data_IF_288176971920
#
_entry.id   IF_288176971920
#
_cell.length_a   1.000
_cell.length_b   1.000
_cell.length_c   1.000
_cell.angle_alpha   90.00
_cell.angle_beta   90.00
_cell.angle_gamma   90.00
#
_symmetry.space_group_name_H-M   'P 1'
#
loop_
_entity.id
_entity.type
_entity.pdbx_description
1 polymer ?
#
# COMPACT_ATOMS: atom_id res chain seq x y z
N UNK A 1 -20.17 28.53 -10.97
CA UNK A 1 -18.74 28.11 -11.88
C UNK A 1 -17.35 28.04 -10.87
N UNK A 2 -17.27 26.64 -10.50
CA UNK A 2 -16.07 26.85 -9.62
C UNK A 2 -14.88 27.20 -10.05
N UNK A 3 -14.40 28.31 -9.31
CA UNK A 3 -13.56 29.04 -10.29
C UNK A 3 -11.90 28.28 -9.46
N UNK A 4 -11.24 27.43 -10.48
CA UNK A 4 -9.78 26.76 -10.01
C UNK A 4 -9.20 28.24 -10.21
N UNK A 5 -7.73 27.69 -9.05
CA UNK A 5 -6.57 28.73 -8.74
C UNK A 5 -5.36 28.14 -9.81
N UNK A 6 -5.33 28.69 -10.92
CA UNK A 6 -3.99 28.60 -11.88
C UNK A 6 -2.63 28.30 -10.74
N UNK A 7 -1.49 28.03 -10.95
CA UNK A 7 -0.58 28.31 -10.75
C UNK A 7 0.53 27.69 -11.46
N UNK A 8 1.52 28.34 -12.49
CA UNK A 8 2.90 27.58 -12.60
C UNK A 8 3.61 27.25 -11.24
N UNK A 9 4.38 25.94 -11.60
CA UNK A 9 4.91 25.30 -10.51
C UNK A 9 6.60 25.73 -10.80
N UNK A 10 7.12 26.32 -9.94
CA UNK A 10 8.72 26.44 -9.92
C UNK A 10 9.16 26.13 -8.68
N UNK A 11 9.92 25.79 -8.18
CA UNK A 11 10.92 25.72 -7.43
C UNK A 11 11.37 26.81 -6.66
N UNK A 12 11.46 26.71 -5.18
CA UNK A 12 12.13 27.77 -4.45
C UNK A 12 13.29 28.87 -4.96
N UNK A 13 14.32 27.54 -5.40
CA UNK A 13 15.27 27.93 -6.67
C UNK A 13 15.00 28.44 -7.57
N UNK A 14 13.72 28.77 -8.21
CA UNK A 14 13.16 29.10 -9.12
C UNK A 14 13.30 28.52 -10.82
N UNK A 15 13.70 26.67 -10.70
CA UNK A 15 13.89 25.79 -11.89
C UNK A 15 12.41 25.78 -12.30
N UNK A 16 11.86 25.67 -13.11
CA UNK A 16 10.82 25.24 -13.88
C UNK A 16 10.35 24.42 -14.98
N UNK A 17 11.45 23.26 -15.24
CA UNK A 17 11.56 22.51 -16.12
C UNK A 17 11.99 21.12 -15.25
N UNK A 18 11.02 20.40 -15.42
CA UNK A 18 10.79 18.56 -14.80
C UNK A 18 10.99 17.65 -15.78
N UNK A 19 11.87 16.47 -15.11
CA UNK A 19 11.37 15.47 -15.30
C UNK A 19 10.73 14.65 -14.21
N UNK A 20 9.53 14.00 -14.25
CA UNK A 20 8.33 13.64 -13.62
C UNK A 20 8.51 12.53 -13.60
N UNK A 21 7.77 11.16 -12.32
CA UNK A 21 7.39 10.22 -12.57
C UNK A 21 6.12 10.48 -11.47
N UNK A 22 5.26 9.58 -11.85
CA UNK A 22 3.78 9.85 -11.57
C UNK A 22 2.95 8.77 -11.15
N UNK A 23 2.01 8.13 -9.86
CA UNK A 23 1.70 7.05 -9.37
C UNK A 23 0.09 7.56 -9.55
N UNK A 24 -0.47 7.21 -10.73
CA UNK A 24 -1.59 8.20 -11.07
C UNK A 24 -2.93 7.85 -10.30
N UNK A 25 -3.29 6.15 -10.03
CA UNK A 25 -4.22 6.05 -9.40
C UNK A 25 -4.01 6.27 -7.71
N UNK A 26 -2.60 6.65 -7.39
CA UNK A 26 -2.18 7.39 -5.78
C UNK A 26 -2.64 8.43 -5.57
N UNK A 27 -2.84 9.57 -6.63
CA UNK A 27 -2.19 10.72 -6.56
C UNK A 27 -1.20 11.05 -6.00
N UNK A 28 0.12 10.73 -6.48
CA UNK A 28 1.49 10.78 -6.16
C UNK A 28 2.44 11.02 -6.87
N UNK A 29 2.96 12.38 -7.03
CA UNK A 29 4.19 11.98 -7.99
C UNK A 29 5.64 12.77 -7.48
N UNK A 30 6.46 12.38 -8.06
CA UNK A 30 8.18 12.96 -7.99
C UNK A 30 8.35 13.73 -9.47
N UNK A 31 8.68 15.19 -8.94
CA UNK A 31 9.71 15.77 -9.87
C UNK A 31 11.32 16.04 -9.53
N UNK A 32 11.50 15.72 -10.30
CA UNK A 32 13.49 16.03 -10.86
C UNK A 32 13.89 17.66 -11.38
N UNK A 33 14.29 17.87 -10.96
CA UNK A 33 14.97 18.98 -11.89
C UNK A 33 15.93 19.07 -12.33
N UNK A 34 16.97 19.95 -13.35
CA UNK A 34 17.88 20.09 -14.07
C UNK A 34 18.99 19.67 -13.21
N UNK A 35 19.07 20.61 -12.24
CA UNK A 35 19.86 20.09 -11.14
C UNK A 35 20.00 19.21 -10.31
N UNK A 36 19.24 17.76 -10.64
CA UNK A 36 18.79 16.62 -9.92
C UNK A 36 18.73 16.65 -8.54
N UNK A 37 18.02 18.45 -8.26
CA UNK A 37 17.05 17.73 -6.78
C UNK A 37 15.79 17.42 -7.35
N UNK A 38 15.13 16.93 -6.03
CA UNK A 38 14.32 15.82 -6.24
C UNK A 38 12.66 16.59 -5.05
N UNK A 39 11.83 16.97 -5.77
CA UNK A 39 10.25 17.54 -5.18
C UNK A 39 9.28 16.25 -4.90
N UNK A 40 8.70 16.46 -4.21
CA UNK A 40 7.32 15.65 -4.64
C UNK A 40 6.02 16.57 -4.18
N UNK A 41 5.53 16.15 -5.35
CA UNK A 41 4.00 17.20 -5.13
C UNK A 41 3.43 16.88 -4.30
N UNK A 42 2.91 18.04 -3.69
CA UNK A 42 2.29 18.29 -2.52
C UNK A 42 2.71 17.56 -1.16
N UNK A 43 2.56 17.18 -0.07
CA UNK A 43 2.80 17.05 0.83
C UNK A 43 3.22 15.65 1.58
N UNK A 44 2.80 14.98 0.26
CA UNK A 44 2.95 13.30 -0.06
C UNK A 44 4.44 12.71 0.56
N UNK A 45 4.88 12.83 1.34
CA UNK A 45 6.32 12.50 1.52
C UNK A 45 6.05 10.62 2.05
N UNK A 46 5.24 10.78 3.59
CA UNK A 46 5.74 9.54 4.48
C UNK A 46 4.71 8.23 2.99
N UNK A 47 3.85 9.14 2.39
CA UNK A 47 2.86 8.14 1.38
C UNK A 47 3.72 7.65 0.09
N UNK A 48 4.62 8.55 -0.64
CA UNK A 48 5.35 8.00 -1.45
C UNK A 48 6.19 6.95 -1.53
N UNK A 49 6.61 7.09 -0.08
CA UNK A 49 7.92 5.99 0.05
C UNK A 49 7.16 4.82 0.14
N UNK A 50 5.88 4.26 1.13
CA UNK A 50 4.87 3.23 0.69
C UNK A 50 4.50 2.58 -0.19
N UNK A 51 4.12 3.13 -1.29
CA UNK A 51 3.73 3.55 -2.87
C UNK A 51 5.21 2.58 -3.56
N UNK A 52 6.38 3.14 -3.00
CA UNK A 52 7.37 2.31 -4.38
C UNK A 52 8.60 1.47 -3.32
N UNK A 53 7.60 1.03 -2.33
CA UNK A 53 8.28 -0.58 -2.16
C UNK A 53 8.29 -1.45 -3.24
N UNK A 54 7.50 -1.62 -3.61
CA UNK A 54 7.51 -2.96 -4.77
C UNK A 54 8.35 -2.59 -6.24
N UNK A 55 7.56 -1.13 -6.86
CA UNK A 55 8.61 -0.46 -8.06
C UNK A 55 8.56 0.72 -7.83
N UNK A 56 9.47 1.47 -7.97
CA UNK A 56 9.75 2.68 -8.61
C UNK A 56 9.26 3.15 -9.57
N UNK A 57 8.40 4.32 -9.67
CA UNK A 57 7.55 4.30 -11.14
C UNK A 57 8.16 5.45 -11.99
N UNK A 58 8.08 4.58 -13.53
CA UNK A 58 8.86 4.94 -14.55
C UNK A 58 8.60 6.13 -14.63
N UNK A 59 9.66 7.08 -15.43
CA UNK A 59 9.94 8.44 -15.81
C UNK A 59 9.05 8.54 -16.61
N UNK A 60 8.11 9.93 -17.04
CA UNK A 60 6.85 10.32 -18.09
C UNK A 60 8.12 10.81 -19.40
N UNK A 61 7.72 10.45 -20.67
CA UNK A 61 8.18 11.13 -22.25
C UNK A 61 7.27 11.28 -22.42
N UNK A 62 7.19 12.46 -23.38
CA UNK A 62 6.50 13.16 -23.92
C UNK A 62 6.84 12.13 -25.87
N UNK A 63 5.84 11.85 -26.65
CA UNK A 63 6.02 11.41 -28.25
C UNK A 63 6.73 11.75 -28.90
N UNK A 64 7.36 13.19 -28.56
CA UNK A 64 8.83 13.31 -29.53
C UNK A 64 9.97 13.05 -28.44
N UNK A 65 9.85 11.63 -27.63
CA UNK A 65 10.85 11.14 -26.31
C UNK A 65 11.40 12.06 -24.99
N UNK A 66 11.08 13.69 -25.34
CA UNK A 66 11.92 14.49 -24.10
C UNK A 66 11.07 14.17 -23.31
N UNK A 67 11.86 14.20 -22.08
CA UNK A 67 11.66 13.99 -20.31
C UNK A 67 11.58 15.24 -19.97
N UNK A 68 11.56 16.20 -20.48
CA UNK A 68 11.58 17.95 -19.96
C UNK A 68 9.86 18.29 -20.00
N UNK A 69 8.98 19.03 -18.44
CA UNK A 69 7.84 19.46 -18.55
C UNK A 69 8.09 20.69 -17.92
N UNK A 70 7.19 21.40 -18.53
CA UNK A 70 6.68 22.71 -17.73
C UNK A 70 5.29 22.02 -16.81
N UNK A 71 5.24 22.68 -15.48
CA UNK A 71 3.76 22.19 -14.75
C UNK A 71 3.08 23.47 -14.31
N UNK A 72 1.49 22.94 -14.55
CA UNK A 72 0.54 23.42 -14.30
C UNK A 72 -0.70 23.03 -12.92
N UNK A 73 -0.67 23.15 -11.96
CA UNK A 73 -1.41 23.31 -11.67
C UNK A 73 -3.07 23.78 -11.26
N UNK A 74 -3.88 23.61 -11.05
CA UNK A 74 -5.21 23.72 -11.07
C UNK A 74 -6.24 23.53 -9.69
N UNK A 75 -5.97 24.48 -8.39
CA UNK A 75 -6.57 23.86 -7.29
C UNK A 75 -7.96 24.34 -7.30
N UNK A 76 -8.53 23.25 -7.13
CA UNK A 76 -10.47 23.34 -7.09
C UNK A 76 -10.50 23.57 -5.54
N UNK A 77 -11.46 24.44 -5.12
CA UNK A 77 -11.89 24.89 -3.84
C UNK A 77 -12.78 23.70 -3.45
N UNK A 78 -13.32 23.44 -2.34
CA UNK A 78 -14.08 22.83 -1.85
C UNK A 78 -15.14 23.79 -1.45
N UNK A 79 -16.58 23.73 -1.76
CA UNK A 79 -17.63 24.22 -1.54
C UNK A 79 -17.96 24.54 0.14
N UNK A 80 -17.89 25.97 0.18
CA UNK A 80 -18.24 26.40 1.35
C UNK A 80 -17.15 26.64 2.33
N UNK A 81 -16.00 26.65 1.35
CA UNK A 81 -14.75 26.64 2.46
C UNK A 81 -13.62 27.32 1.86
N UNK A 82 -12.67 27.77 1.95
CA UNK A 82 -11.55 28.67 1.47
C UNK A 82 -10.11 27.25 1.15
N UNK A 83 -10.79 26.06 1.61
CA UNK A 83 -9.93 25.12 1.01
C UNK A 83 -9.73 24.31 -0.09
N UNK A 84 -8.87 23.57 -0.35
CA UNK A 84 -9.02 22.84 -1.71
C UNK A 84 -9.17 21.54 -1.57
N UNK A 85 -10.22 20.77 -2.35
CA UNK A 85 -10.42 19.41 -2.71
C UNK A 85 -10.09 18.14 -3.61
N UNK A 86 -9.20 19.22 -4.59
CA UNK A 86 -8.67 18.45 -5.83
C UNK A 86 -7.51 19.42 -6.38
N UNK A 87 -6.71 18.92 -6.59
CA UNK A 87 -5.56 19.29 -7.67
C UNK A 87 -5.53 18.70 -9.04
N UNK A 88 -5.49 19.60 -10.43
CA UNK A 88 -5.34 18.83 -11.81
C UNK A 88 -4.02 19.61 -12.09
N UNK A 89 -3.18 18.66 -12.37
CA UNK A 89 -1.95 18.62 -13.00
C UNK A 89 -1.77 18.96 -14.22
N UNK A 90 -1.86 20.01 -15.26
CA UNK A 90 -1.31 20.24 -16.62
C UNK A 90 0.21 19.95 -17.18
N UNK A 91 0.54 18.83 -17.90
CA UNK A 91 1.84 19.19 -18.34
C UNK A 91 2.51 19.36 -19.69
N UNK A 92 3.33 20.56 -19.78
CA UNK A 92 3.57 20.83 -21.21
C UNK A 92 5.24 20.20 -21.07
N UNK A 93 4.99 20.07 -22.67
CA UNK A 93 6.78 19.41 -23.36
C UNK A 93 7.21 20.57 -23.40
N UNK A 94 8.38 20.67 -22.86
CA UNK A 94 9.33 21.51 -23.02
C UNK A 94 10.13 22.03 -24.69
N UNK A 95 9.88 20.90 -25.43
CA UNK A 95 10.74 20.27 -26.68
C UNK A 95 9.42 20.95 -27.80
N UNK A 96 8.33 20.07 -28.07
CA UNK A 96 7.30 20.57 -28.58
C UNK A 96 6.20 20.87 -28.31
N UNK A 97 6.16 21.46 -27.44
CA UNK A 97 4.87 22.27 -26.52
C UNK A 97 3.48 21.50 -26.96
N UNK A 98 3.73 20.43 -26.76
CA UNK A 98 2.45 18.92 -26.49
C UNK A 98 1.70 19.40 -24.71
N UNK A 99 0.96 19.50 -24.66
CA UNK A 99 0.12 20.01 -23.45
C UNK A 99 -0.82 18.37 -23.61
N UNK A 100 -0.59 17.78 -22.30
CA UNK A 100 -1.48 16.40 -21.60
C UNK A 100 -2.67 16.70 -21.40
N UNK A 101 -3.42 16.15 -21.20
CA UNK A 101 -4.84 15.99 -20.26
C UNK A 101 -4.22 15.76 -18.93
N UNK A 102 -5.26 17.00 -17.93
CA UNK A 102 -4.84 16.91 -16.62
C UNK A 102 -4.61 15.70 -15.55
N UNK A 103 -4.17 15.34 -15.28
CA UNK A 103 -3.78 14.18 -14.04
C UNK A 103 -4.86 15.04 -12.86
N UNK A 104 -5.94 14.49 -12.44
CA UNK A 104 -6.47 14.54 -10.83
C UNK A 104 -5.59 13.81 -9.74
N UNK A 105 -5.77 14.64 -8.68
CA UNK A 105 -5.50 14.19 -7.56
C UNK A 105 -6.09 14.79 -6.44
N UNK A 106 -7.25 13.95 -6.28
CA UNK A 106 -8.15 13.93 -4.94
C UNK A 106 -7.84 14.00 -3.91
N UNK A 107 -8.34 15.33 -2.55
CA UNK A 107 -7.56 15.30 -1.34
C UNK A 107 -8.56 14.99 -0.19
N UNK A 108 -8.27 14.22 0.42
CA UNK A 108 -9.25 13.20 1.47
C UNK A 108 -9.29 14.13 3.20
N UNK A 109 -8.37 15.17 2.93
CA UNK A 109 -7.85 15.85 4.61
C UNK A 109 -8.16 17.38 3.99
N UNK A 110 -8.42 17.99 5.13
CA UNK A 110 -8.14 19.04 5.64
C UNK A 110 -7.54 19.66 6.58
N UNK A 111 -7.07 21.09 7.29
CA UNK A 111 -7.18 22.13 5.92
C UNK A 111 -5.84 22.13 4.92
N UNK A 112 -6.08 23.00 3.92
CA UNK A 112 -4.98 22.29 2.63
C UNK A 112 -5.12 23.52 1.73
N UNK A 113 -5.04 24.73 3.11
CA UNK A 113 -4.86 26.10 2.05
C UNK A 113 -2.86 26.12 1.67
N UNK A 114 -2.46 25.63 2.65
CA UNK A 114 -1.00 25.27 2.53
C UNK A 114 -0.01 24.70 1.40
N UNK A 115 -1.11 23.87 0.70
CA UNK A 115 -0.56 23.39 -0.44
C UNK A 115 -0.66 24.52 -1.86
N UNK A 116 -1.22 25.26 -1.76
CA UNK A 116 -0.95 26.61 -3.02
C UNK A 116 0.19 26.84 -2.71
N UNK A 117 0.36 27.60 -1.17
CA UNK A 117 1.93 28.31 -1.09
C UNK A 117 3.40 27.70 -1.10
N UNK A 118 2.92 26.20 -0.74
CA UNK A 118 4.18 25.04 -1.11
C UNK A 118 3.34 24.21 -1.51
N UNK A 119 3.57 24.19 -3.08
CA UNK A 119 3.22 22.76 -4.17
C UNK A 119 3.66 22.03 -4.07
N UNK A 120 5.02 21.81 -3.67
CA UNK A 120 6.38 20.93 -3.44
C UNK A 120 6.78 20.97 -1.96
N UNK A 121 7.11 19.70 -1.83
CA UNK A 121 8.02 18.94 -0.80
C UNK A 121 9.44 18.59 -0.86
N UNK A 122 10.81 19.50 -0.89
CA UNK A 122 11.61 19.09 -1.18
C UNK A 122 11.95 17.35 -0.48
N UNK A 123 12.92 16.92 -1.49
CA UNK A 123 12.70 15.04 -0.57
C UNK A 123 14.49 14.75 -1.14
N UNK A 124 14.88 14.85 -0.05
CA UNK A 124 16.73 14.44 -0.33
C UNK A 124 16.54 13.22 -1.09
N UNK A 125 16.20 12.26 -0.89
CA UNK A 125 16.92 10.91 -1.16
C UNK A 125 15.34 10.16 -0.87
N UNK A 126 14.29 10.59 -2.63
CA UNK A 126 13.73 10.18 -3.39
C UNK A 126 12.70 8.27 -3.32
N UNK A 127 14.18 7.94 -3.29
CA UNK A 127 14.05 6.29 -3.54
C UNK A 127 14.66 5.31 -2.10
N UNK A 128 13.91 5.57 -0.89
CA UNK A 128 14.06 5.35 -0.03
C UNK A 128 13.29 3.95 0.08
N UNK A 129 13.68 2.43 0.54
CA UNK A 129 13.47 1.33 0.77
C UNK A 129 13.92 0.82 1.95
N UNK A 130 12.58 0.23 2.46
CA UNK A 130 13.04 -0.28 4.06
C UNK A 130 12.86 -1.60 4.52
N UNK A 131 12.88 -2.33 5.24
CA UNK A 131 12.83 -3.56 5.56
C UNK A 131 11.15 -3.66 5.29
N UNK A 132 10.72 -3.78 4.06
CA UNK A 132 9.07 -4.58 4.28
C UNK A 132 9.48 -5.52 3.43
N UNK A 133 8.49 -6.62 4.21
CA UNK A 133 8.33 -8.05 3.29
C UNK A 133 6.92 -8.55 2.91
N UNK A 134 6.89 -8.90 1.92
CA UNK A 134 5.86 -9.51 1.23
C UNK A 134 6.10 -11.20 0.74
N UNK A 135 5.06 -11.76 1.47
CA UNK A 135 5.62 -13.48 1.21
C UNK A 135 4.04 -14.00 0.40
N UNK A 136 4.40 -14.94 -0.33
CA UNK A 136 2.93 -15.22 -1.49
C UNK A 136 3.04 -16.88 -0.78
N UNK A 137 1.88 -17.30 -1.18
CA UNK A 137 1.76 -18.89 -0.49
C UNK A 137 0.23 -19.14 -1.66
N UNK A 138 0.15 -20.65 -1.85
CA UNK A 138 -0.88 -21.21 -2.33
C UNK A 138 -1.04 -22.55 -1.20
N UNK A 139 -2.38 -22.44 -0.36
CA UNK A 139 -2.70 -23.10 0.49
C UNK A 139 -3.72 -23.61 0.19
N UNK A 140 -3.69 -24.96 0.88
CA UNK A 140 -5.30 -25.43 1.20
C UNK A 140 -6.07 -25.23 2.33
N UNK A 141 -6.79 -25.27 3.14
CA UNK A 141 -7.79 -25.07 4.18
C UNK A 141 -7.23 -25.31 5.42
N UNK A 142 -6.65 -26.86 5.19
CA UNK A 142 -5.93 -26.95 6.25
C UNK A 142 -4.40 -26.85 6.67
N UNK A 143 -3.95 -26.28 5.61
CA UNK A 143 -2.62 -25.35 5.93
C UNK A 143 -2.74 -23.83 5.90
N UNK A 144 -3.66 -23.38 6.23
CA UNK A 144 -4.23 -21.99 6.36
C UNK A 144 -4.61 -22.30 8.19
N UNK A 145 -5.15 -23.41 8.81
CA UNK A 145 -5.69 -23.75 9.44
C UNK A 145 -3.81 -24.18 10.59
N UNK A 146 -3.15 -24.86 10.10
CA UNK A 146 -2.11 -24.89 10.65
C UNK A 146 -1.60 -23.22 10.64
N UNK A 147 -1.36 -22.49 9.98
CA UNK A 147 -0.37 -21.20 10.18
C UNK A 147 -1.17 -20.48 11.23
N UNK A 148 -2.95 -20.61 11.08
CA UNK A 148 -3.64 -19.87 12.40
C UNK A 148 -2.62 -20.11 13.80
N UNK A 149 -2.64 -22.08 14.06
CA UNK A 149 -2.40 -22.20 14.79
C UNK A 149 -1.27 -21.98 15.51
N UNK A 150 -0.09 -22.05 14.60
CA UNK A 150 1.42 -20.95 14.58
C UNK A 150 1.32 -19.93 15.40
N UNK A 151 0.64 -19.35 14.46
CA UNK A 151 0.24 -17.51 15.16
C UNK A 151 -0.26 -17.68 16.48
N UNK A 152 -1.57 -17.87 16.91
CA UNK A 152 -1.77 -17.88 17.98
C UNK A 152 -1.49 -18.86 19.04
N UNK A 153 -0.50 -19.40 18.78
CA UNK A 153 -0.28 -21.08 20.22
C UNK A 153 1.35 -20.80 20.06
N UNK A 154 2.20 -20.77 18.85
CA UNK A 154 3.42 -20.56 19.27
C UNK A 154 3.94 -19.56 19.16
N UNK A 155 3.59 -18.52 18.62
CA UNK A 155 3.77 -17.06 18.49
C UNK A 155 3.19 -16.13 19.64
N UNK A 156 2.07 -16.64 20.33
CA UNK A 156 1.16 -16.61 20.83
C UNK A 156 0.91 -14.84 20.77
N UNK A 157 0.40 -14.50 19.57
CA UNK A 157 -0.20 -13.38 19.36
C UNK A 157 -1.81 -13.17 19.00
N UNK A 158 -2.18 -12.05 19.38
CA UNK A 158 -3.58 -11.43 19.63
C UNK A 158 -3.68 -11.60 18.02
N UNK A 159 -4.69 -12.05 17.23
CA UNK A 159 -5.09 -11.93 16.25
C UNK A 159 -6.44 -10.63 16.08
N UNK A 160 -6.63 -10.23 15.51
CA UNK A 160 -7.88 -9.25 14.68
C UNK A 160 -8.24 -9.63 13.57
N UNK A 161 -9.31 -9.79 13.45
CA UNK A 161 -9.87 -10.21 11.86
C UNK A 161 -10.93 -9.12 11.21
N UNK A 162 -10.80 -9.05 10.12
CA UNK A 162 -11.85 -7.97 9.53
C UNK A 162 -12.74 -8.89 8.70
N UNK A 163 -13.95 -8.88 8.75
CA UNK A 163 -14.71 -10.17 8.12
C UNK A 163 -16.12 -9.75 7.72
N UNK A 164 -16.48 -10.42 7.06
CA UNK A 164 -18.14 -10.38 6.36
C UNK A 164 -18.87 -11.36 7.76
N UNK A 165 -19.73 -10.74 8.59
CA UNK A 165 -20.73 -11.41 9.07
C UNK A 165 -22.01 -11.86 8.28
N UNK A 166 -22.69 -13.11 8.04
CA UNK A 166 -23.49 -13.74 7.37
C UNK A 166 -25.19 -13.59 8.79
N UNK A 167 -26.34 -13.65 8.35
CA UNK A 167 -26.93 -13.41 7.07
C UNK A 167 -26.62 -12.00 6.53
N UNK A 168 -26.83 -10.99 7.51
CA UNK A 168 -26.46 -9.25 7.30
C UNK A 168 -24.96 -8.97 6.33
N UNK A 169 -24.38 -9.72 5.58
CA UNK A 169 -23.35 -9.42 4.88
C UNK A 169 -22.93 -7.54 5.29
N UNK A 170 -22.67 -7.42 6.51
CA UNK A 170 -21.87 -6.20 7.43
C UNK A 170 -20.61 -6.84 8.01
N UNK A 171 -19.85 -5.75 7.42
CA UNK A 171 -18.41 -5.88 7.78
C UNK A 171 -18.17 -5.52 9.27
N UNK A 172 -17.26 -6.73 9.82
CA UNK A 172 -16.67 -6.07 11.53
C UNK A 172 -15.09 -5.91 11.46
N UNK A 173 -14.61 -5.51 12.20
CA UNK A 173 -13.35 -5.69 12.84
C UNK A 173 -13.40 -5.96 14.77
N UNK A 174 -12.74 -7.05 15.10
CA UNK A 174 -12.92 -7.88 16.31
C UNK A 174 -11.56 -8.64 16.50
N UNK A 175 -11.00 -8.67 17.42
CA UNK A 175 -10.52 -9.36 18.41
C UNK A 175 -10.87 -11.01 18.52
N UNK A 176 -10.01 -11.71 17.66
CA UNK A 176 -10.95 -13.09 17.47
C UNK A 176 -10.08 -13.82 18.46
N UNK A 177 -10.50 -15.23 18.94
CA UNK A 177 -9.96 -16.55 19.22
C UNK A 177 -9.94 -17.35 18.17
N UNK A 178 -8.49 -17.94 18.69
CA UNK A 178 -8.37 -19.32 17.58
C UNK A 178 -9.90 -20.05 17.09
N UNK A 179 -10.88 -20.26 17.71
CA UNK A 179 -11.88 -21.36 17.65
C UNK A 179 -12.91 -20.43 16.54
N UNK A 180 -13.15 -18.86 17.12
CA UNK A 180 -13.67 -17.65 16.11
C UNK A 180 -13.07 -17.79 14.83
N UNK A 181 -11.69 -17.57 14.69
CA UNK A 181 -11.08 -18.08 13.46
C UNK A 181 -11.02 -18.90 12.68
N UNK A 182 -11.00 -19.94 13.31
CA UNK A 182 -11.87 -21.46 12.61
C UNK A 182 -13.21 -21.05 12.26
N UNK A 183 -13.98 -20.67 12.82
CA UNK A 183 -15.38 -20.95 12.23
C UNK A 183 -15.61 -20.16 11.02
N UNK A 184 -14.71 -18.55 11.38
CA UNK A 184 -14.56 -17.61 10.32
C UNK A 184 -14.30 -18.71 8.64
N UNK A 185 -13.13 -18.42 8.81
CA UNK A 185 -12.62 -19.20 7.48
C UNK A 185 -13.28 -20.75 7.24
N UNK A 186 -13.90 -21.64 8.19
CA UNK A 186 -14.87 -23.09 7.56
C UNK A 186 -16.44 -22.52 7.28
N UNK A 187 -16.86 -22.36 8.10
CA UNK A 187 -18.87 -21.80 8.21
C UNK A 187 -19.28 -21.21 7.59
N UNK A 188 -18.75 -19.87 6.79
CA UNK A 188 -19.34 -19.17 5.23
C UNK A 188 -18.54 -18.18 5.23
N UNK A 189 -17.73 -17.72 5.68
CA UNK A 189 -17.22 -16.40 5.48
C UNK A 189 -15.95 -16.00 5.14
N UNK A 190 -16.18 -14.63 4.43
CA UNK A 190 -15.38 -13.98 3.21
C UNK A 190 -14.69 -13.24 4.49
N UNK A 191 -14.26 -13.67 5.15
CA UNK A 191 -12.69 -12.97 5.96
C UNK A 191 -11.86 -11.62 4.63
N UNK A 192 -11.80 -10.43 4.84
CA UNK A 192 -10.69 -9.78 4.38
C UNK A 192 -9.26 -9.56 4.32
N UNK A 193 -9.38 -9.55 6.09
CA UNK A 193 -7.76 -9.41 6.75
C UNK A 193 -8.02 -10.50 7.98
N UNK A 194 -6.64 -10.93 8.33
CA UNK A 194 -5.96 -10.89 9.88
C UNK A 194 -4.72 -10.25 10.11
N UNK A 195 -5.18 -9.82 11.08
CA UNK A 195 -3.70 -9.07 11.78
C UNK A 195 -3.52 -9.45 12.72
N UNK A 196 -2.37 -9.67 12.92
CA UNK A 196 -1.34 -10.70 13.84
C UNK A 196 -0.43 -9.70 14.58
N UNK A 197 -0.68 -9.53 16.01
CA UNK A 197 0.04 -8.58 17.06
C UNK A 197 0.30 -8.99 18.60
N UNK A 198 1.37 -8.71 18.88
CA UNK A 198 1.76 -8.87 20.55
C UNK A 198 0.78 -7.94 21.07
N UNK A 199 0.87 -6.39 20.94
CA UNK A 199 0.30 -5.76 21.87
C UNK A 199 -1.40 -5.31 21.77
N UNK A 200 -2.66 -5.02 22.31
CA UNK A 200 -3.81 -4.83 22.25
C UNK A 200 -3.71 -3.44 20.59
N UNK A 201 -4.20 -3.74 19.65
CA UNK A 201 -4.87 -2.68 19.02
C UNK A 201 -5.68 -1.86 19.05
N UNK A 202 -5.20 -0.43 19.79
CA UNK A 202 -6.44 0.40 20.10
C UNK A 202 -7.15 0.28 18.59
N UNK A 203 -8.18 -0.04 18.84
CA UNK A 203 -9.32 0.22 17.70
C UNK A 203 -9.82 1.56 17.46
N UNK A 204 -10.34 2.31 18.49
CA UNK A 204 -10.77 3.78 18.02
C UNK A 204 -9.54 4.39 17.13
N UNK A 205 -8.39 3.71 17.40
CA UNK A 205 -7.07 4.87 17.02
C UNK A 205 -7.25 3.71 15.28
N UNK A 206 -7.71 3.35 14.95
CA UNK A 206 -7.71 3.13 13.89
C UNK A 206 -8.76 4.05 13.15
N UNK A 207 -8.10 4.06 11.52
CA UNK A 207 -9.09 5.35 11.21
C UNK A 207 -10.21 4.61 10.35
N UNK A 208 -11.40 4.51 10.93
CA UNK A 208 -12.50 3.88 9.88
C UNK A 208 -13.36 4.66 9.34
N UNK A 209 -14.00 4.42 8.20
CA UNK A 209 -15.01 4.94 7.18
C UNK A 209 -16.26 3.65 7.69
N UNK A 210 -17.04 4.39 7.84
CA UNK A 210 -18.55 3.27 7.97
C UNK A 210 -19.25 3.93 6.57
N UNK A 211 -19.70 2.60 5.88
CA UNK A 211 -20.63 2.83 4.88
C UNK A 211 -21.72 1.79 5.24
N UNK A 212 -22.60 1.62 4.74
CA UNK A 212 -24.05 0.79 4.37
C UNK A 212 -23.81 -0.66 4.65
N UNK A 213 -22.55 -0.72 4.57
CA UNK A 213 -22.22 -2.29 4.82
C UNK A 213 -21.27 -2.40 6.09
N UNK A 214 -20.94 -1.33 6.80
CA UNK A 214 -20.45 -1.55 7.96
C UNK A 214 -18.71 -0.49 8.10
N UNK A 215 -17.83 -1.15 9.22
CA UNK A 215 -16.83 -1.08 9.14
C UNK A 215 -15.47 -1.36 7.86
N UNK A 216 -15.13 0.13 7.38
CA UNK A 216 -14.11 0.18 6.19
C UNK A 216 -12.61 0.35 6.95
N UNK A 217 -11.95 -0.06 6.85
CA UNK A 217 -10.45 -0.22 7.60
C UNK A 217 -9.44 0.40 6.63
N UNK A 218 -9.03 1.47 6.89
CA UNK A 218 -8.75 1.86 5.60
C UNK A 218 -6.80 1.19 5.34
N UNK A 219 -6.44 1.12 3.91
CA UNK A 219 -5.30 -0.03 4.10
C UNK A 219 -4.11 -0.17 5.09
N UNK A 220 -3.55 -1.11 5.02
CA UNK A 220 -2.29 -0.53 5.39
C UNK A 220 -1.59 -0.64 7.07
N UNK A 221 -2.70 -1.28 7.93
CA UNK A 221 -2.57 -0.95 9.25
C UNK A 221 -0.90 -1.53 9.74
N UNK A 222 -0.55 -2.39 9.18
CA UNK A 222 0.66 -3.07 9.67
C UNK A 222 2.10 -2.29 9.25
N UNK A 223 2.16 -1.20 8.33
CA UNK A 223 3.03 -0.27 7.79
C UNK A 223 3.35 0.12 8.88
N UNK A 224 2.69 0.92 9.96
CA UNK A 224 2.90 1.88 10.85
C UNK A 224 3.59 1.14 12.10
N UNK A 225 2.58 -0.17 12.54
CA UNK A 225 2.28 -1.14 13.70
C UNK A 225 3.39 -1.90 13.77
N UNK A 226 3.52 -3.03 14.83
CA UNK A 226 3.71 -3.82 14.88
C UNK A 226 2.73 -5.29 14.53
N UNK A 227 2.40 -4.79 13.10
CA UNK A 227 1.51 -6.25 13.02
C UNK A 227 1.72 -6.84 11.76
N UNK A 228 1.77 -8.26 11.63
CA UNK A 228 1.84 -8.95 10.57
C UNK A 228 0.43 -9.59 10.03
N UNK A 229 0.18 -8.76 8.73
CA UNK A 229 -1.13 -9.33 8.02
C UNK A 229 -1.17 -10.54 7.27
N UNK A 230 -2.61 -10.65 7.14
CA UNK A 230 -2.70 -12.22 6.44
C UNK A 230 -3.95 -11.72 5.73
N UNK A 231 -3.70 -11.46 4.22
CA UNK A 231 -4.82 -11.27 3.38
C UNK A 231 -5.80 -12.36 3.29
N UNK A 232 -7.31 -12.21 2.63
CA UNK A 232 -8.08 -13.11 2.46
C UNK A 232 -7.71 -13.85 1.41
N UNK A 233 -7.72 -15.23 0.82
CA UNK A 233 -7.55 -15.85 -0.19
C UNK A 233 -7.71 -15.19 -1.39
N UNK A 234 -7.31 -15.36 -2.48
CA UNK A 234 -7.66 -15.42 -4.02
C UNK A 234 -7.52 -16.31 -4.82
N UNK A 235 -8.78 -16.61 -5.61
CA UNK A 235 -8.55 -17.84 -6.51
C UNK A 235 -7.97 -17.51 -7.45
N UNK A 236 -6.56 -18.82 -7.91
CA UNK A 236 -6.31 -18.48 -9.29
C UNK A 236 -6.44 -19.96 -9.82
N UNK A 237 -7.66 -19.44 -11.31
CA UNK A 237 -7.90 -20.69 -12.28
C UNK A 237 -6.92 -22.22 -11.81
N UNK A 238 -7.32 -22.81 -11.30
CA UNK A 238 -7.13 -24.60 -11.22
C UNK A 238 -5.97 -24.27 -9.77
N UNK A 239 -4.98 -23.52 -9.15
CA UNK A 239 -4.00 -23.84 -8.85
C UNK A 239 -4.01 -23.56 -7.36
N UNK A 240 -4.90 -23.26 -6.69
CA UNK A 240 -5.41 -23.32 -5.00
C UNK A 240 -5.56 -21.93 -4.52
N UNK A 241 -5.85 -21.64 -3.68
CA UNK A 241 -6.02 -20.48 -2.85
C UNK A 241 -4.79 -19.40 -2.60
N UNK A 242 -4.29 -18.27 -3.31
CA UNK A 242 -3.39 -17.61 -2.99
C UNK A 242 -3.42 -16.20 -1.81
N UNK A 243 -2.62 -16.69 -0.68
CA UNK A 243 -2.23 -15.69 -0.07
C UNK A 243 -1.48 -15.14 0.12
N UNK A 244 -1.35 -13.54 0.82
CA UNK A 244 -0.25 -12.76 1.29
C UNK A 244 -0.24 -12.37 2.21
N UNK A 245 1.20 -12.44 2.59
CA UNK A 245 1.34 -12.13 4.32
C UNK A 245 2.37 -10.64 4.27
N UNK A 246 1.84 -10.01 4.57
CA UNK A 246 2.48 -8.50 4.98
C UNK A 246 3.07 -7.67 6.11
N UNK A 247 3.95 -7.85 6.77
CA UNK A 247 4.78 -7.06 7.09
C UNK A 247 6.26 -6.21 6.90
N UNK A 248 6.27 -4.85 8.16
CA UNK A 248 7.73 -4.24 8.04
C UNK A 248 8.56 -4.35 9.13
N UNK A 249 9.91 -4.70 9.34
CA UNK A 249 10.12 -4.31 10.35
C UNK A 249 10.80 -3.06 10.43
N UNK A 250 10.90 -2.34 9.35
CA UNK A 250 11.15 -0.79 9.41
C UNK A 250 9.92 -0.32 8.86
N UNK A 251 9.77 1.47 9.00
CA UNK A 251 8.61 2.16 8.84
C UNK A 251 9.12 3.99 8.60
N UNK A 252 8.74 4.02 7.75
CA UNK A 252 8.80 5.40 7.32
C UNK A 252 8.17 6.91 8.29
N UNK A 253 9.26 7.74 8.39
CA UNK A 253 8.25 8.68 9.51
C UNK A 253 9.41 9.78 9.12
N UNK A 254 8.74 10.95 8.58
CA UNK A 254 9.41 12.28 7.94
C UNK A 254 10.66 11.99 7.20
N UNK A 255 10.38 11.43 6.24
CA UNK A 255 11.76 11.09 5.38
C UNK A 255 12.64 10.18 6.02
N UNK A 256 12.64 9.57 8.03
CA UNK A 256 13.47 8.46 8.27
C UNK A 256 13.22 7.12 8.63
N UNK A 257 13.77 6.40 8.06
CA UNK A 257 13.64 5.02 8.22
C UNK A 257 13.75 4.64 9.95
N UNK A 258 12.67 4.10 10.25
CA UNK A 258 12.64 3.73 12.11
C UNK A 258 12.77 2.83 12.13
N UNK A 259 13.30 1.87 12.88
CA UNK A 259 12.73 0.61 13.06
C UNK A 259 12.11 -0.15 14.00
N UNK A 260 10.99 -1.01 13.67
CA UNK A 260 10.32 -1.51 14.80
C UNK A 260 10.92 -2.30 16.03
N UNK A 261 10.38 -2.64 16.99
CA UNK A 261 11.17 -3.38 18.26
C UNK A 261 11.61 -4.59 17.73
N UNK A 262 12.93 -5.10 18.32
CA UNK A 262 13.62 -6.34 18.47
C UNK A 262 12.50 -7.65 18.41
N UNK A 263 11.58 -7.22 19.62
CA UNK A 263 10.57 -8.19 19.89
C UNK A 263 10.51 -8.72 18.50
N UNK A 264 9.48 -7.75 18.04
CA UNK A 264 8.71 -7.90 16.83
C UNK A 264 9.81 -8.31 15.46
N UNK A 265 10.96 -7.77 15.49
CA UNK A 265 11.92 -8.63 14.23
C UNK A 265 12.09 -9.95 14.87
N UNK A 266 11.74 -10.25 15.67
CA UNK A 266 11.93 -11.66 16.16
C UNK A 266 10.47 -12.52 15.93
N UNK A 267 9.93 -12.41 16.20
CA UNK A 267 8.95 -12.73 15.94
C UNK A 267 8.44 -13.11 14.43
N UNK A 268 8.72 -11.95 13.52
CA UNK A 268 8.82 -12.79 12.03
C UNK A 268 9.73 -13.40 11.57
N UNK A 269 10.86 -13.17 12.13
CA UNK A 269 12.12 -13.71 11.75
C UNK A 269 11.60 -15.64 11.88
N UNK A 270 10.95 -15.71 13.53
CA UNK A 270 10.58 -17.31 13.36
C UNK A 270 9.37 -17.66 12.32
N UNK A 271 8.13 -16.51 12.27
CA UNK A 271 7.31 -16.64 11.39
C UNK A 271 8.41 -16.85 9.72
N UNK A 272 9.33 -16.63 9.53
CA UNK A 272 9.58 -16.75 8.17
C UNK A 272 10.27 -18.32 8.39
N UNK A 273 11.27 -18.41 9.56
CA UNK A 273 11.75 -19.95 9.54
C UNK A 273 10.67 -20.85 9.48
N UNK A 274 9.62 -20.75 10.15
CA UNK A 274 8.47 -21.86 10.15
C UNK A 274 8.00 -22.33 8.99
N UNK A 275 7.95 -20.82 8.16
CA UNK A 275 7.25 -20.96 6.83
C UNK A 275 8.34 -21.87 5.77
N UNK A 276 9.60 -21.31 5.85
CA UNK A 276 10.49 -22.04 5.04
C UNK A 276 10.68 -23.84 5.50
N UNK A 277 10.28 -24.28 6.82
CA UNK A 277 10.63 -25.63 7.27
C UNK A 277 9.38 -26.55 6.95
N UNK A 278 7.99 -25.62 6.92
CA UNK A 278 7.04 -26.45 6.63
C UNK A 278 6.30 -26.36 5.29
N UNK A 279 6.70 -25.79 4.11
CA UNK A 279 6.31 -25.51 2.52
C UNK A 279 7.64 -25.32 1.72
N UNK A 280 6.87 -25.47 0.35
CA UNK A 280 7.73 -25.78 -0.71
C UNK A 280 8.28 -24.39 -1.26
N UNK A 281 9.56 -24.16 -1.19
CA UNK A 281 9.57 -22.33 -1.61
C UNK A 281 10.59 -22.34 -2.97
N UNK A 282 9.86 -23.37 -3.86
CA UNK A 282 10.52 -23.47 -5.12
C UNK A 282 9.90 -22.48 -5.96
N UNK A 283 8.88 -22.12 -6.12
CA UNK A 283 8.36 -20.70 -7.05
C UNK A 283 9.41 -19.51 -6.86
N UNK A 284 10.16 -18.96 -6.08
CA UNK A 284 10.56 -18.30 -6.10
C UNK A 284 11.16 -17.34 -4.53
N UNK A 285 11.76 -16.40 -4.46
CA UNK A 285 12.09 -15.83 -2.95
C UNK A 285 10.67 -15.67 -2.42
N UNK A 286 10.56 -15.58 -1.23
CA UNK A 286 9.22 -15.16 -0.54
C UNK A 286 7.60 -16.37 -1.08
N UNK A 287 8.46 -17.25 -1.79
CA UNK A 287 7.18 -17.96 -1.92
C UNK A 287 7.23 -19.53 -1.06
N UNK A 288 5.86 -19.70 -0.34
CA UNK A 288 5.92 -20.61 0.12
C UNK A 288 4.51 -21.39 0.35
N UNK A 289 4.64 -22.51 -0.80
CA UNK A 289 3.22 -23.31 -1.50
C UNK A 289 3.40 -24.50 -0.72
N UNK A 290 1.82 -24.81 -0.18
CA UNK A 290 1.51 -26.37 0.03
C UNK A 290 1.56 -26.92 -0.85
N UNK A 291 2.20 -28.18 -0.32
CA UNK A 291 2.95 -30.12 -1.38
C UNK A 291 1.47 -29.36 -2.54
N UNK A 292 0.29 -29.90 -2.35
CA UNK A 292 -0.08 -30.37 -2.90
C UNK A 292 -0.69 -28.99 -4.17
N UNK A 293 -0.77 -27.70 -4.52
CA UNK A 293 -0.24 -26.71 -4.86
C UNK A 293 0.57 -26.23 -5.48
N UNK A 294 1.47 -26.37 -4.97
CA UNK A 294 2.85 -26.76 -5.64
C UNK A 294 2.76 -27.51 -6.94
N UNK A 295 2.46 -29.04 -6.88
CA UNK A 295 2.12 -29.72 -7.57
C UNK A 295 1.36 -29.41 -8.71
N UNK A 296 0.14 -28.92 -8.42
CA UNK A 296 -0.78 -28.29 -9.54
C UNK A 296 -0.25 -27.48 -10.25
N UNK A 297 0.35 -25.83 -9.45
CA UNK A 297 1.34 -25.36 -10.48
C UNK A 297 1.99 -25.90 -10.89
N UNK A 298 3.21 -26.77 -11.01
CA UNK A 298 3.95 -27.39 -11.82
C UNK A 298 3.23 -27.75 -12.94
N UNK A 299 2.72 -29.03 -12.40
CA UNK A 299 1.92 -30.22 -13.90
C UNK A 299 1.21 -28.90 -15.16
N UNK A 300 0.53 -27.81 -14.39
CA UNK A 300 0.01 -27.23 -15.46
C UNK A 300 0.75 -26.29 -15.84
N UNK A 301 2.05 -25.31 -15.72
CA UNK A 301 2.87 -24.89 -16.28
C UNK A 301 3.59 -25.27 -17.04
N UNK A 302 3.57 -26.96 -16.72
CA UNK A 302 4.74 -27.66 -17.44
C UNK A 302 3.90 -27.99 -18.81
N UNK A 303 2.37 -27.76 -19.00
CA UNK A 303 1.17 -28.36 -19.82
C UNK A 303 0.79 -27.37 -20.68
N UNK A 304 1.28 -25.93 -20.46
CA UNK A 304 1.35 -24.72 -21.32
C UNK A 304 3.00 -24.15 -21.97
N UNK A 305 3.93 -25.21 -21.99
CA UNK A 305 4.98 -25.03 -22.59
C UNK A 305 5.13 -26.17 -23.59
#
# INVERSE_FOLDING_TARGET
>A
MQTGILKNIRTDKGEDQFQIRFLKNEGVGLLTTKNNTNYLILDSLDYWYDLIQNEYPKKKKCTCNNEWFNLQFEYIIRLGTDDYREIKITTTCTNCNKTAKPISIDIDYSPTNHLLSNPLNYCEAPNIKYKFSELTSYWSGDNLKDFLFFMFNDLNLKAYCWFFKYPDNHRFFEKVTFEKALEIITFNHRYLNFYFTKDEINIDDIKKLEDEKGVYIKKDLWRKNEIIELSSPFVISDYGLLYYIHFCNQFLYKGEVKDKSKAFEKDTTKLKNWLKGKFITKRGRNCFDGEEAYTKFITKHNSLR
#
